data_IF_186753427010
#
_entry.id   IF_186753427010
#
_cell.length_a   1.000
_cell.length_b   1.000
_cell.length_c   1.000
_cell.angle_alpha   90.00
_cell.angle_beta   90.00
_cell.angle_gamma   90.00
#
_symmetry.space_group_name_H-M   'P 1'
#
loop_
_entity.id
_entity.type
_entity.pdbx_description
1 polymer ?
#
# COMPACT_ATOMS: atom_id res chain seq x y z
N UNK A 1 -14.22 -13.89 -8.55
CA UNK A 1 -13.51 -14.41 -7.59
C UNK A 1 -11.96 -13.47 -7.93
N UNK A 2 -11.88 -13.60 -6.84
CA UNK A 2 -10.34 -12.32 -7.02
C UNK A 2 -9.28 -13.47 -7.72
N UNK A 3 -8.58 -12.38 -7.89
CA UNK A 3 -7.41 -12.92 -8.83
C UNK A 3 -6.30 -13.41 -7.14
N UNK A 4 -5.73 -13.91 -6.84
CA UNK A 4 -4.67 -14.52 -6.36
C UNK A 4 -3.11 -14.03 -7.22
N UNK A 5 -2.63 -12.55 -6.58
CA UNK A 5 -1.56 -12.46 -7.55
C UNK A 5 0.23 -12.94 -6.56
N UNK A 6 1.51 -13.10 -7.48
CA UNK A 6 2.40 -13.42 -7.14
C UNK A 6 3.06 -12.52 -7.30
N UNK A 7 4.10 -12.42 -6.63
CA UNK A 7 5.67 -11.19 -7.01
C UNK A 7 5.61 -10.98 -8.43
N UNK A 8 5.47 -9.74 -8.83
CA UNK A 8 6.11 -9.74 -10.26
C UNK A 8 4.64 -9.79 -11.32
N UNK A 9 3.81 -10.02 -10.72
CA UNK A 9 2.60 -10.19 -11.86
C UNK A 9 1.75 -9.44 -11.84
N UNK A 10 1.19 -9.38 -13.53
CA UNK A 10 0.72 -7.91 -13.87
C UNK A 10 -1.07 -8.72 -13.95
N UNK A 11 -1.64 -7.63 -14.00
CA UNK A 11 -3.33 -7.76 -14.49
C UNK A 11 -3.89 -6.63 -14.42
N UNK A 12 -4.81 -6.60 -15.88
CA UNK A 12 -5.80 -5.62 -16.44
C UNK A 12 -6.63 -5.36 -15.00
N UNK A 13 -6.64 -4.33 -14.75
CA UNK A 13 -7.50 -3.99 -14.26
C UNK A 13 -8.73 -4.01 -15.15
N UNK A 14 -8.93 -2.67 -16.39
CA UNK A 14 -10.30 -2.53 -16.97
C UNK A 14 -10.84 -3.52 -17.95
N UNK A 15 -9.62 -4.91 -18.25
CA UNK A 15 -10.18 -5.63 -19.16
C UNK A 15 -11.12 -6.45 -18.79
N UNK A 16 -11.17 -6.58 -17.23
CA UNK A 16 -12.41 -7.23 -16.79
C UNK A 16 -13.60 -7.17 -15.91
N UNK A 17 -13.12 -5.15 -15.99
CA UNK A 17 -14.10 -4.45 -15.48
C UNK A 17 -14.41 -3.12 -16.56
N UNK A 18 -15.04 -3.69 -17.22
CA UNK A 18 -14.88 -2.44 -18.08
C UNK A 18 -15.71 -1.11 -17.71
N UNK A 19 -14.95 0.12 -17.73
CA UNK A 19 -15.17 0.98 -17.07
C UNK A 19 -15.07 1.35 -15.77
N UNK A 20 -13.76 0.87 -15.35
CA UNK A 20 -13.60 1.51 -14.18
C UNK A 20 -12.79 2.38 -13.93
N UNK A 21 -13.51 2.98 -12.51
CA UNK A 21 -13.49 4.70 -12.36
C UNK A 21 -12.60 4.34 -10.92
N UNK A 22 -13.39 3.59 -9.74
CA UNK A 22 -12.86 3.90 -8.33
C UNK A 22 -12.03 2.39 -7.96
N UNK A 23 -10.89 2.44 -7.44
CA UNK A 23 -10.23 1.46 -7.29
C UNK A 23 -10.33 1.55 -5.68
N UNK A 24 -10.45 0.51 -4.69
CA UNK A 24 -9.85 0.71 -3.23
C UNK A 24 -8.79 -0.25 -2.93
N UNK A 25 -7.83 0.57 -2.33
CA UNK A 25 -6.89 -0.67 -1.88
C UNK A 25 -6.94 -0.84 -0.80
N UNK A 26 -6.79 -1.77 -0.01
CA UNK A 26 -6.81 -2.22 0.82
C UNK A 26 -5.48 -2.84 1.76
N UNK A 27 -5.39 -2.53 2.22
CA UNK A 27 -4.01 -3.12 3.68
C UNK A 27 -4.61 -3.43 4.93
N UNK A 28 -4.17 -4.95 5.30
CA UNK A 28 -4.16 -5.67 6.44
C UNK A 28 -3.35 -5.92 6.75
N UNK A 29 -2.77 -6.30 8.07
CA UNK A 29 -1.66 -6.35 8.83
C UNK A 29 -2.16 -7.18 10.53
N UNK A 30 -1.43 -8.16 10.84
CA UNK A 30 -1.32 -8.51 11.66
C UNK A 30 0.11 -8.36 12.92
N UNK A 31 -0.29 -7.82 14.08
CA UNK A 31 1.24 -7.90 14.81
C UNK A 31 1.34 -8.80 15.08
N UNK A 32 2.49 -9.57 14.70
CA UNK A 32 3.20 -10.52 15.58
C UNK A 32 3.11 -10.70 16.87
N UNK A 33 2.25 -11.43 17.93
CA UNK A 33 2.29 -11.67 19.06
C UNK A 33 3.29 -12.14 19.64
N UNK A 34 4.52 -11.33 20.47
CA UNK A 34 5.40 -12.17 21.19
C UNK A 34 4.82 -12.45 22.43
N UNK A 35 4.89 -14.56 22.14
CA UNK A 35 5.06 -15.06 23.05
C UNK A 35 4.73 -14.70 24.50
N UNK A 36 4.15 -14.07 25.53
CA UNK A 36 4.44 -13.63 26.86
C UNK A 36 4.44 -14.89 27.38
N UNK A 37 5.63 -15.33 27.76
CA UNK A 37 5.88 -15.82 29.42
C UNK A 37 5.19 -15.21 30.18
N UNK A 38 5.39 -16.26 31.72
CA UNK A 38 4.71 -15.96 32.77
C UNK A 38 4.91 -14.76 33.38
N UNK A 39 5.40 -13.09 32.79
CA UNK A 39 5.61 -12.06 33.14
C UNK A 39 4.83 -10.95 32.14
N UNK A 40 3.80 -11.63 31.29
CA UNK A 40 2.59 -10.44 30.47
C UNK A 40 1.53 -10.02 31.09
N UNK A 41 2.07 -9.79 32.29
CA UNK A 41 0.71 -8.96 33.19
C UNK A 41 1.04 -7.55 33.06
N UNK A 42 2.03 -7.11 32.31
CA UNK A 42 1.79 -5.85 32.65
C UNK A 42 3.00 -5.44 31.38
N UNK A 43 2.73 -5.83 29.91
CA UNK A 43 3.17 -4.81 28.68
C UNK A 43 2.47 -5.66 27.19
N UNK A 44 2.18 -4.84 26.49
CA UNK A 44 1.32 -4.61 25.39
C UNK A 44 2.87 -4.60 24.70
N UNK A 45 2.53 -5.29 23.28
CA UNK A 45 3.76 -5.48 22.79
C UNK A 45 3.68 -4.01 21.75
N UNK A 46 5.09 -4.07 21.29
CA UNK A 46 5.14 -2.55 20.58
C UNK A 46 4.71 -2.50 18.81
N UNK A 47 3.28 -1.71 19.35
CA UNK A 47 2.50 -1.42 17.98
C UNK A 47 3.24 -1.24 16.68
N UNK A 48 2.97 -2.32 16.33
CA UNK A 48 3.92 -1.84 14.96
C UNK A 48 2.25 -0.75 14.26
N UNK A 49 2.92 0.13 13.27
CA UNK A 49 2.44 0.89 12.36
C UNK A 49 2.76 1.08 11.47
N UNK A 50 2.00 0.54 10.45
CA UNK A 50 2.60 0.64 9.20
C UNK A 50 1.41 1.57 8.49
N UNK A 51 1.96 2.25 7.40
CA UNK A 51 1.91 3.57 6.55
C UNK A 51 1.33 2.96 5.46
N UNK A 52 0.52 3.14 4.68
CA UNK A 52 0.31 3.10 3.48
C UNK A 52 0.79 4.59 2.65
N UNK A 53 1.10 4.35 1.77
CA UNK A 53 1.32 5.90 0.81
C UNK A 53 1.05 5.37 -0.85
N UNK A 54 0.52 6.52 -1.48
CA UNK A 54 0.35 6.67 -2.86
C UNK A 54 1.11 7.45 -3.39
N UNK A 55 1.95 6.65 -4.21
CA UNK A 55 2.99 7.73 -4.76
C UNK A 55 3.05 8.20 -5.99
N UNK A 56 2.13 9.23 -6.67
CA UNK A 56 1.83 9.40 -8.31
C UNK A 56 2.96 10.32 -8.91
N UNK A 57 3.01 9.39 -10.25
CA UNK A 57 4.00 9.41 -10.88
C UNK A 57 3.71 10.04 -12.49
N UNK A 58 4.67 10.96 -12.97
CA UNK A 58 4.33 11.35 -14.58
C UNK A 58 5.66 11.27 -15.41
N UNK A 59 4.92 10.82 -16.28
CA UNK A 59 6.41 9.96 -17.39
C UNK A 59 6.98 9.07 -16.61
N UNK A 60 6.58 8.22 -15.14
CA UNK A 60 7.56 7.39 -14.21
C UNK A 60 8.37 7.98 -13.34
N UNK A 61 8.03 9.47 -13.18
CA UNK A 61 8.90 10.11 -12.58
C UNK A 61 7.63 10.69 -11.25
N UNK A 62 8.47 11.56 -10.43
CA UNK A 62 8.12 11.85 -8.86
C UNK A 62 8.08 13.63 -9.53
N UNK A 63 7.28 14.42 -9.54
CA UNK A 63 7.50 15.94 -10.18
C UNK A 63 7.70 16.80 -8.85
N UNK A 64 6.62 16.17 -7.85
CA UNK A 64 5.66 17.50 -6.90
C UNK A 64 5.50 16.64 -5.75
N UNK A 65 5.79 17.46 -4.20
CA UNK A 65 5.51 17.14 -3.08
C UNK A 65 4.43 16.77 -2.60
N UNK A 66 3.10 17.70 -3.63
CA UNK A 66 2.16 17.43 -3.64
C UNK A 66 1.18 16.06 -4.11
N UNK A 67 2.64 15.22 -5.58
CA UNK A 67 1.97 13.95 -5.91
C UNK A 67 2.33 12.84 -4.87
N UNK A 68 2.50 13.01 -3.40
CA UNK A 68 2.52 12.15 -2.60
C UNK A 68 1.13 12.27 -1.81
N UNK A 69 0.50 10.87 -1.12
CA UNK A 69 -0.76 10.75 -0.58
C UNK A 69 -0.10 10.03 1.03
N UNK A 70 -0.35 10.34 2.50
CA UNK A 70 0.18 9.41 3.14
C UNK A 70 -0.32 10.33 4.44
N UNK A 71 -0.45 9.35 5.26
CA UNK A 71 -1.08 10.19 6.64
C UNK A 71 -1.06 11.42 7.02
N UNK A 72 -0.25 11.90 6.66
CA UNK A 72 -0.54 13.46 7.20
C UNK A 72 -0.60 14.23 6.31
N UNK A 73 -1.17 13.61 4.21
CA UNK A 73 -1.54 14.39 3.63
C UNK A 73 -2.63 13.35 2.89
N UNK A 74 -3.69 13.50 3.39
CA UNK A 74 -4.70 12.48 3.08
C UNK A 74 -5.33 12.93 1.91
N UNK A 75 -5.04 13.27 1.20
CA UNK A 75 -5.77 13.83 -0.68
C UNK A 75 -4.63 14.53 -1.00
N UNK A 76 -4.95 13.51 -2.32
CA UNK A 76 -4.52 14.53 -3.75
C UNK A 76 -4.75 15.75 -3.96
N UNK A 77 -4.11 16.78 -4.79
CA UNK A 77 -4.59 18.00 -5.15
C UNK A 77 -5.70 17.82 -6.23
N UNK A 78 -5.84 16.58 -7.20
CA UNK A 78 -7.00 16.50 -8.23
C UNK A 78 -7.87 15.67 -7.44
N UNK A 79 -7.75 15.15 -6.46
CA UNK A 79 -8.91 14.48 -5.95
C UNK A 79 -9.34 12.98 -6.36
N UNK A 80 -8.07 12.86 -7.09
CA UNK A 80 -8.21 11.22 -7.52
C UNK A 80 -7.61 10.30 -6.21
N UNK A 81 -7.04 11.07 -5.56
CA UNK A 81 -6.58 9.72 -4.45
C UNK A 81 -6.54 10.49 -3.18
N UNK A 82 -7.36 9.38 -2.15
CA UNK A 82 -7.84 9.85 -0.74
C UNK A 82 -7.35 8.35 -0.15
N UNK A 83 -6.44 9.11 0.92
CA UNK A 83 -6.43 7.77 2.20
C UNK A 83 -7.26 8.39 3.28
N UNK A 84 -8.14 7.17 3.63
CA UNK A 84 -9.15 6.90 4.09
C UNK A 84 -8.88 7.13 5.95
N UNK A 85 -7.81 6.97 6.16
CA UNK A 85 -7.23 7.29 7.80
C UNK A 85 -6.20 6.16 7.29
N UNK A 86 -5.73 6.32 8.65
CA UNK A 86 -4.11 5.43 9.41
C UNK A 86 -4.86 5.14 10.77
N UNK A 87 -4.53 3.52 10.48
CA UNK A 87 -4.69 2.92 11.70
C UNK A 87 -3.07 2.68 12.03
N UNK A 88 -3.12 3.27 13.62
CA UNK A 88 -1.54 2.89 14.17
C UNK A 88 -1.55 1.65 14.95
N UNK A 89 -2.51 0.82 14.82
CA UNK A 89 -2.41 -0.52 15.82
C UNK A 89 -2.69 -2.15 14.95
N UNK A 90 -3.04 -2.05 13.45
CA UNK A 90 -3.65 -2.92 12.88
C UNK A 90 -4.59 -3.61 13.72
N UNK A 91 -5.35 -2.78 14.75
CA UNK A 91 -6.98 -3.42 15.55
C UNK A 91 -7.57 -3.83 14.60
N UNK A 92 -8.30 -4.54 14.23
CA UNK A 92 -9.99 -4.46 13.30
C UNK A 92 -9.44 -5.99 12.21
N UNK A 93 -10.85 -6.12 12.28
CA UNK A 93 -10.92 -7.81 10.83
C UNK A 93 -11.11 -7.38 9.79
N UNK A 94 -10.29 -6.98 8.87
CA UNK A 94 -10.07 -7.14 7.67
C UNK A 94 -8.97 -6.11 7.06
N UNK A 95 -9.26 -4.50 6.33
CA UNK A 95 -8.25 -3.55 5.89
C UNK A 95 -8.34 -2.89 7.21
N UNK A 96 -6.61 -2.73 7.65
CA UNK A 96 -6.21 -1.28 8.39
C UNK A 96 -6.20 0.23 8.03
N UNK A 97 -6.01 0.23 6.73
CA UNK A 97 -6.01 0.95 5.89
C UNK A 97 -5.93 0.72 4.16
N UNK A 98 -7.05 1.92 4.53
CA UNK A 98 -7.79 2.07 3.05
C UNK A 98 -7.01 3.24 1.52
N UNK A 99 -6.79 3.07 0.75
CA UNK A 99 -6.56 4.01 -0.01
C UNK A 99 -7.48 4.21 -1.17
N UNK A 100 -8.58 4.87 -1.26
CA UNK A 100 -9.49 5.13 -2.74
C UNK A 100 -9.35 6.00 -3.56
N UNK A 101 -8.45 5.41 -5.35
CA UNK A 101 -8.38 6.14 -6.14
C UNK A 101 -9.36 5.64 -7.64
N UNK A 102 -9.93 7.40 -7.74
CA UNK A 102 -10.58 7.71 -8.77
C UNK A 102 -9.26 7.84 -10.01
N UNK A 103 -9.52 6.84 -10.94
CA UNK A 103 -8.86 7.01 -12.35
C UNK A 103 -9.54 8.37 -13.35
N UNK A 104 -11.00 8.15 -12.99
CA UNK A 104 -11.40 9.25 -13.69
C UNK A 104 -10.86 10.48 -13.69
N UNK A 105 -10.71 10.99 -12.17
CA UNK A 105 -10.26 12.12 -11.81
C UNK A 105 -8.78 12.41 -12.22
N UNK A 106 -8.25 11.36 -12.25
CA UNK A 106 -6.44 11.22 -12.69
C UNK A 106 -6.50 12.30 -14.12
N UNK A 107 -5.39 13.55 -13.77
CA UNK A 107 -4.98 14.20 -15.18
C UNK A 107 -4.23 13.11 -16.11
N UNK A 108 -3.99 13.49 -16.95
CA UNK A 108 -3.40 12.85 -18.50
C UNK A 108 -1.92 12.95 -18.20
N UNK A 109 -1.41 13.82 -17.43
CA UNK A 109 -0.02 13.70 -16.78
C UNK A 109 0.35 12.62 -16.11
N UNK A 110 0.01 12.01 -15.24
CA UNK A 110 -0.38 11.06 -14.25
C UNK A 110 -0.32 9.51 -14.95
N UNK A 111 0.59 8.93 -15.09
CA UNK A 111 0.68 7.47 -15.86
C UNK A 111 0.86 6.70 -15.12
N UNK A 112 1.01 6.89 -14.05
CA UNK A 112 1.40 5.84 -12.72
C UNK A 112 1.07 6.23 -11.16
N UNK A 113 0.42 5.47 -10.40
CA UNK A 113 0.19 5.43 -9.12
C UNK A 113 0.77 4.01 -8.18
N UNK A 114 2.10 4.50 -7.62
CA UNK A 114 3.02 3.30 -6.94
C UNK A 114 2.04 3.81 -5.57
N UNK A 115 2.09 2.17 -4.94
CA UNK A 115 1.49 1.71 -4.01
C UNK A 115 2.60 1.18 -2.77
N UNK A 116 3.27 1.81 -2.06
CA UNK A 116 4.19 1.77 -1.31
C UNK A 116 3.81 1.98 0.61
N UNK A 117 4.21 1.05 1.38
CA UNK A 117 4.17 0.66 2.58
C UNK A 117 5.52 1.02 3.72
N UNK A 118 5.90 1.82 4.38
CA UNK A 118 6.63 1.70 5.66
C UNK A 118 6.07 1.39 7.07
N UNK A 119 7.23 1.02 7.84
CA UNK A 119 6.93 0.98 9.19
C UNK A 119 7.65 2.34 9.53
N UNK A 120 5.99 2.87 10.67
CA UNK A 120 6.21 4.20 11.17
C UNK A 120 7.64 4.36 12.03
N UNK A 121 8.59 5.42 11.94
CA UNK A 121 9.93 5.15 12.88
C UNK A 121 10.29 3.89 13.04
N UNK A 122 10.51 3.34 12.05
CA UNK A 122 10.93 1.68 12.06
C UNK A 122 12.59 1.89 12.60
N UNK A 123 13.44 3.08 12.61
CA UNK A 123 14.76 3.26 13.32
C UNK A 123 14.86 3.08 14.81
N UNK A 124 14.23 4.20 15.60
CA UNK A 124 14.22 4.28 16.72
C UNK A 124 13.30 3.24 17.17
N UNK A 125 12.02 2.73 16.98
CA UNK A 125 11.09 1.90 17.28
C UNK A 125 11.75 0.19 17.00
N UNK A 126 12.90 -0.13 15.80
CA UNK A 126 13.87 -1.16 16.36
C UNK A 126 13.03 -2.08 15.30
N UNK A 127 11.85 -1.49 14.71
CA UNK A 127 10.63 -2.76 13.88
C UNK A 127 10.98 -2.53 12.66
N UNK A 128 10.57 -3.73 12.22
CA UNK A 128 10.69 -4.32 10.87
C UNK A 128 9.88 -5.31 10.45
N UNK A 129 9.86 -5.57 9.15
CA UNK A 129 8.66 -6.23 8.31
C UNK A 129 8.69 -7.84 9.40
N UNK A 130 9.80 -8.50 9.79
CA UNK A 130 9.22 -9.57 10.90
C UNK A 130 8.92 -10.00 11.39
N UNK A 131 8.16 -8.23 12.11
CA UNK A 131 7.47 -8.23 13.20
C UNK A 131 5.42 -8.70 12.62
N UNK A 132 5.89 -8.85 11.40
CA UNK A 132 4.43 -8.47 10.74
C UNK A 132 3.65 -9.93 10.61
N UNK A 133 2.62 -10.14 10.64
CA UNK A 133 2.01 -11.75 10.55
C UNK A 133 1.19 -10.92 9.46
N UNK A 134 0.21 -12.13 8.55
CA UNK A 134 -0.89 -11.80 7.52
C UNK A 134 -1.01 -11.25 6.47
N UNK A 135 0.19 -9.79 6.17
CA UNK A 135 0.58 -8.65 5.55
C UNK A 135 -0.14 -9.19 4.61
N UNK A 136 -1.41 -8.33 3.80
CA UNK A 136 -1.81 -8.46 2.26
C UNK A 136 -2.50 -6.83 2.08
N UNK A 137 -2.32 -6.83 0.56
CA UNK A 137 -2.62 -5.76 0.08
C UNK A 137 -3.83 -6.62 -1.04
N UNK A 138 -5.27 -5.67 -0.98
CA UNK A 138 -6.20 -6.12 -2.22
C UNK A 138 -6.49 -4.84 -2.84
N UNK A 139 -6.84 -5.04 -4.00
CA UNK A 139 -7.18 -4.31 -5.06
C UNK A 139 -8.68 -4.93 -4.94
N UNK A 140 -9.68 -3.46 -4.61
CA UNK A 140 -11.42 -3.78 -4.85
C UNK A 140 -11.86 -2.92 -5.68
N UNK A 141 -12.83 -2.96 -6.87
CA UNK A 141 -13.56 -1.94 -7.14
C UNK A 141 -14.57 -1.67 -6.52
N UNK A 142 -14.30 0.08 -6.33
CA UNK A 142 -15.05 0.66 -5.57
C UNK A 142 -16.62 0.91 -5.84
N UNK A 143 -17.05 0.64 -7.21
CA UNK A 143 -18.21 0.92 -7.80
C UNK A 143 -19.34 -0.44 -7.05
N UNK A 144 -18.47 -1.55 -7.45
CA UNK A 144 -19.24 -2.94 -6.97
C UNK A 144 -18.84 -3.65 -5.82
N UNK A 145 -17.84 -3.26 -5.14
CA UNK A 145 -17.44 -3.41 -4.11
C UNK A 145 -16.86 -4.91 -4.42
N UNK A 146 -16.28 -5.42 -5.25
CA UNK A 146 -16.06 -6.78 -5.96
C UNK A 146 -14.54 -6.82 -6.24
N UNK A 147 -14.04 -7.51 -4.99
CA UNK A 147 -11.72 -7.79 -4.89
C UNK A 147 -11.97 -8.29 -6.08
N UNK A 148 -11.07 -7.68 -6.40
CA UNK A 148 -10.24 -7.70 -7.97
C UNK A 148 -9.20 -8.51 -7.61
N UNK A 149 -8.22 -8.23 -7.34
CA UNK A 149 -6.96 -8.97 -7.04
C UNK A 149 -6.25 -8.77 -5.11
N UNK A 150 -5.99 -9.82 -4.95
CA UNK A 150 -5.01 -10.01 -3.49
C UNK A 150 -3.72 -10.60 -3.66
N UNK A 151 -2.80 -9.74 -3.29
CA UNK A 151 -1.20 -10.17 -2.86
C UNK A 151 -1.13 -10.15 -1.47
N UNK A 152 -0.97 -11.74 -1.06
CA UNK A 152 -0.60 -12.00 -0.04
C UNK A 152 1.44 -11.82 0.48
N UNK A 153 1.79 -11.14 1.23
CA UNK A 153 2.80 -10.77 2.47
C UNK A 153 3.40 -12.39 2.75
N UNK A 154 3.81 -13.48 1.86
CA UNK A 154 4.37 -14.76 2.40
C UNK A 154 5.85 -14.73 2.29
N UNK A 155 6.46 -13.57 1.78
CA UNK A 155 8.02 -13.85 1.80
C UNK A 155 8.96 -12.86 3.20
N UNK A 156 9.11 -13.64 3.16
CA UNK A 156 10.40 -12.96 4.51
C UNK A 156 10.82 -12.12 4.52
N UNK A 157 10.73 -11.28 4.63
CA UNK A 157 11.00 -9.94 4.78
C UNK A 157 11.89 -9.15 5.72
N UNK A 158 12.64 -9.98 6.51
CA UNK A 158 13.28 -9.75 7.64
C UNK A 158 14.32 -8.62 7.44
N UNK A 159 14.42 -7.86 8.32
CA UNK A 159 15.33 -6.73 8.55
C UNK A 159 14.97 -5.45 6.99
N UNK A 160 14.24 -5.80 6.45
CA UNK A 160 12.86 -4.28 5.64
C UNK A 160 12.07 -3.66 6.75
N UNK A 161 12.28 -2.66 6.16
CA UNK A 161 11.49 -1.55 6.86
C UNK A 161 10.43 -0.46 5.94
N UNK A 162 10.60 -1.02 4.60
CA UNK A 162 9.53 -0.38 3.66
C UNK A 162 9.52 -1.32 2.26
N UNK A 163 8.44 -1.34 1.58
CA UNK A 163 7.46 -2.04 0.64
C UNK A 163 7.25 -1.34 -0.16
N UNK A 164 7.79 -2.04 -1.62
CA UNK A 164 6.76 -1.13 -3.03
C UNK A 164 5.87 -2.53 -3.19
N UNK A 165 4.64 -2.41 -2.94
CA UNK A 165 3.73 -3.45 -2.79
C UNK A 165 3.23 -4.04 -4.46
N UNK A 166 2.94 -2.63 -5.14
CA UNK A 166 2.40 -2.50 -6.19
C UNK A 166 2.20 -1.51 -7.00
N UNK A 167 2.06 -1.45 -8.22
CA UNK A 167 1.85 -0.33 -9.15
C UNK A 167 0.60 -0.06 -9.97
N UNK A 168 -0.21 0.79 -10.01
CA UNK A 168 -1.37 0.63 -11.12
C UNK A 168 -1.26 1.95 -11.81
N UNK A 169 -0.67 1.38 -13.02
CA UNK A 169 -0.23 2.09 -14.61
C UNK A 169 -1.37 2.37 -15.48
N UNK A 170 -1.13 3.24 -16.06
CA UNK A 170 -1.73 3.39 -17.87
C UNK A 170 -1.09 2.46 -18.40
N UNK A 171 -1.52 1.43 -19.50
CA UNK A 171 -0.96 0.75 -20.29
C UNK A 171 -1.83 0.90 -21.53
N UNK A 172 -1.58 2.02 -22.84
CA UNK A 172 -2.85 2.85 -23.68
C UNK A 172 -4.00 3.06 -23.23
N UNK A 173 -4.82 2.46 -23.45
CA UNK A 173 -6.36 2.51 -22.85
C UNK A 173 -6.86 1.97 -21.69
N UNK A 174 -6.31 1.40 -20.91
CA UNK A 174 -6.30 0.10 -19.88
C UNK A 174 -5.19 0.92 -18.99
N UNK A 175 -6.05 0.77 -17.85
CA UNK A 175 -5.02 0.47 -16.30
C UNK A 175 -4.91 -1.26 -16.00
N UNK A 176 -3.69 -0.99 -15.38
CA UNK A 176 -2.92 -2.35 -15.08
C UNK A 176 -3.17 -2.10 -13.56
N UNK A 177 -2.50 -3.23 -12.66
CA UNK A 177 -2.13 -3.10 -11.57
C UNK A 177 -0.70 -4.37 -11.90
N UNK A 178 0.58 -3.91 -11.75
CA UNK A 178 1.70 -5.08 -11.35
C UNK A 178 2.02 -5.19 -9.56
N UNK A 179 1.48 -6.20 -9.45
CA UNK A 179 2.26 -6.51 -8.27
C UNK A 179 3.71 -6.49 -8.21
N UNK A 180 4.16 -5.46 -7.11
CA UNK A 180 6.11 -5.80 -7.20
C UNK A 180 6.55 -6.59 -6.06
N UNK A 181 5.97 -6.32 -5.16
CA UNK A 181 6.12 -6.92 -3.61
C UNK A 181 7.65 -7.02 -3.35
N UNK A 182 8.70 -5.65 -3.81
CA UNK A 182 9.77 -5.13 -3.78
C UNK A 182 10.18 -4.80 -1.94
N UNK A 183 10.93 -5.18 -0.70
CA UNK A 183 10.76 -4.73 -0.08
C UNK A 183 12.85 -4.17 -0.04
N UNK A 184 12.54 -3.27 0.48
CA UNK A 184 13.38 -2.05 0.99
C UNK A 184 13.98 -1.63 2.22
N UNK A 185 15.40 -1.35 2.88
CA UNK A 185 15.59 -0.87 3.72
C UNK A 185 15.51 0.64 4.22
N UNK A 186 14.49 1.20 3.52
CA UNK A 186 14.34 2.67 3.36
C UNK A 186 13.87 2.98 4.37
N UNK A 187 14.59 3.95 5.04
CA UNK A 187 14.17 4.30 6.70
C UNK A 187 13.23 5.72 6.43
N UNK A 188 12.20 5.98 5.48
CA UNK A 188 11.70 6.87 5.23
C UNK A 188 11.20 7.35 3.80
N UNK A 189 9.75 7.82 3.61
CA UNK A 189 8.61 7.76 2.77
C UNK A 189 9.30 8.82 1.75
N UNK A 190 10.20 9.70 2.31
CA UNK A 190 11.53 10.30 1.65
C UNK A 190 12.36 9.68 0.95
N UNK A 191 13.12 8.70 1.10
CA UNK A 191 14.16 8.40 0.98
C UNK A 191 13.31 7.18 -0.73
N UNK A 192 12.45 7.02 -0.52
CA UNK A 192 11.83 5.61 -1.66
C UNK A 192 11.34 6.79 -2.44
N UNK A 193 10.80 7.81 -2.36
CA UNK A 193 10.40 8.95 -3.15
C UNK A 193 11.73 9.03 -3.68
N UNK A 194 13.03 9.14 -3.74
CA UNK A 194 13.84 9.61 -4.50
C UNK A 194 14.15 8.42 -5.51
N UNK A 195 14.44 7.40 -5.39
CA UNK A 195 13.72 6.19 -6.31
C UNK A 195 13.37 6.45 -7.96
N UNK A 196 12.24 7.89 -7.42
CA UNK A 196 11.29 7.63 -8.81
C UNK A 196 12.03 9.62 -8.65
N UNK A 197 12.87 10.41 -8.88
CA UNK A 197 12.97 11.59 -9.27
C UNK A 197 13.90 11.52 -10.28
#
# INVERSE_FOLDING_TARGET
MAVSLSKGQKISLTKENAGLKNLLVGLGWDEAKKSGGFLGLFGGGPNIDCDASAILLKDGKFVSKHDLVYFGNLKHVTGAVTHLGDNLTGQGDGDDEQIVIDLSKLPAEYDRIVIVVNIYDCINRKQDFSMIKNAFIRIVDGSTNQEMARYNLSENYDGLTAMIFGEIYRHGNEWKFGAIGQGTNDASLKTLIQRYE
#
